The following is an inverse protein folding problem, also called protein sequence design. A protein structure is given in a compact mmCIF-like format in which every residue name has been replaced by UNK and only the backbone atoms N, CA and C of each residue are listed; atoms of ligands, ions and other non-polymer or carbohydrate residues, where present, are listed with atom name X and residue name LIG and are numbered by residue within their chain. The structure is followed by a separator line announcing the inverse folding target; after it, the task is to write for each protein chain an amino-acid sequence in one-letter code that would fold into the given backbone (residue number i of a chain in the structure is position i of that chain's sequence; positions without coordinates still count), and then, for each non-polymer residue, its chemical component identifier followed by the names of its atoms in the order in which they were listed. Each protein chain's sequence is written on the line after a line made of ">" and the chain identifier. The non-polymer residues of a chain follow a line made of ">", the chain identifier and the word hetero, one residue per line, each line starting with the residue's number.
data_IF_012254197574
#
_entry.id   IF_012254197574
#
_cell.length_a   1.000
_cell.length_b   1.000
_cell.length_c   1.000
_cell.angle_alpha   90.00
_cell.angle_beta   90.00
_cell.angle_gamma   90.00
#
_symmetry.space_group_name_H-M   'P 1'
#
loop_
_entity.id
_entity.type
_entity.pdbx_description
1 polymer ?
#
# COMPACT_ATOMS: atom_id res chain seq x y z
N UNK A 1 -20.12 -9.06 6.72
CA UNK A 1 -20.17 -8.01 5.68
C UNK A 1 -18.63 -7.97 6.17
N UNK A 2 -18.42 -7.20 7.69
CA UNK A 2 -17.45 -6.76 7.98
C UNK A 2 -15.65 -7.70 7.89
N UNK A 3 -16.03 -9.36 7.85
CA UNK A 3 -14.89 -10.40 7.53
C UNK A 3 -14.62 -10.35 5.81
N UNK A 4 -15.83 -10.28 5.03
CA UNK A 4 -15.45 -10.15 3.33
C UNK A 4 -14.54 -8.99 3.40
N UNK A 5 -14.91 -7.77 3.73
CA UNK A 5 -13.97 -6.58 3.94
C UNK A 5 -12.24 -6.60 4.05
N UNK A 6 -12.20 -7.42 5.21
CA UNK A 6 -10.80 -7.96 5.55
C UNK A 6 -10.09 -8.66 4.34
N UNK A 7 -10.75 -9.36 4.17
CA UNK A 7 -10.23 -10.74 2.98
C UNK A 7 -10.07 -9.76 1.85
N UNK A 8 -10.76 -9.10 1.25
CA UNK A 8 -10.94 -7.81 0.19
C UNK A 8 -9.60 -6.89 0.29
N UNK A 9 -9.39 -6.40 1.79
CA UNK A 9 -8.54 -5.27 1.65
C UNK A 9 -6.93 -6.06 1.86
N UNK A 10 -7.00 -7.53 2.69
CA UNK A 10 -5.96 -8.38 2.19
C UNK A 10 -4.89 -8.60 1.12
N UNK A 11 -6.39 -9.05 -0.25
CA UNK A 11 -5.99 -9.49 -1.34
C UNK A 11 -5.72 -7.98 -2.10
N UNK A 12 -6.13 -7.22 -1.51
CA UNK A 12 -5.50 -5.94 -2.37
C UNK A 12 -3.89 -5.60 -1.64
N UNK A 13 -3.54 -5.76 -0.60
CA UNK A 13 -2.51 -5.71 -0.07
C UNK A 13 -1.05 -6.69 -1.18
N UNK A 14 -1.82 -8.20 -1.44
CA UNK A 14 -0.70 -8.85 -2.25
C UNK A 14 -0.91 -8.12 -3.74
N UNK A 15 -1.76 -7.67 -3.87
CA UNK A 15 -1.61 -7.30 -5.37
C UNK A 15 -0.68 -5.95 -5.53
N UNK A 16 -0.88 -5.13 -4.57
CA UNK A 16 -0.07 -4.12 -4.19
C UNK A 16 1.54 -4.19 -3.91
N UNK A 17 1.66 -5.87 -3.05
CA UNK A 17 3.13 -5.93 -2.95
C UNK A 17 3.84 -6.31 -4.19
N UNK A 18 3.13 -7.21 -4.97
CA UNK A 18 3.21 -7.64 -6.31
C UNK A 18 3.87 -6.56 -7.54
N UNK A 19 3.03 -5.39 -7.30
CA UNK A 19 3.32 -4.24 -8.06
C UNK A 19 4.53 -3.77 -7.83
N UNK A 20 4.44 -3.51 -6.10
CA UNK A 20 5.41 -2.80 -5.93
C UNK A 20 6.87 -3.94 -5.90
N UNK A 21 7.01 -4.77 -6.11
CA UNK A 21 8.09 -5.36 -6.44
C UNK A 21 7.98 -5.33 -7.80
N UNK A 22 7.05 -5.42 -8.59
CA UNK A 22 7.61 -5.28 -10.59
C UNK A 22 7.85 -4.07 -10.54
N UNK A 23 7.67 -2.65 -9.77
CA UNK A 23 8.45 -1.58 -9.96
C UNK A 23 9.92 -1.82 -9.55
N UNK A 24 10.34 -2.47 -8.45
CA UNK A 24 11.68 -2.22 -8.19
C UNK A 24 12.39 -3.01 -9.17
N UNK A 25 11.92 -4.40 -10.22
CA UNK A 25 12.20 -4.69 -11.48
C UNK A 25 12.36 -3.97 -12.32
N UNK A 26 12.37 -2.52 -12.33
CA UNK A 26 12.15 -1.34 -13.07
C UNK A 26 10.87 -1.52 -14.00
N UNK A 27 9.98 -1.98 -13.69
CA UNK A 27 8.56 -1.54 -14.79
C UNK A 27 7.62 -0.95 -13.71
N UNK A 28 8.23 0.55 -14.24
CA UNK A 28 7.40 1.30 -13.84
C UNK A 28 5.82 1.42 -13.81
N UNK A 29 5.61 0.94 -14.89
CA UNK A 29 4.12 1.35 -14.93
C UNK A 29 3.00 0.51 -14.20
N UNK A 30 3.64 -0.13 -12.62
CA UNK A 30 3.21 -0.89 -11.68
C UNK A 30 3.33 0.11 -10.78
N UNK A 31 3.81 0.90 -10.84
CA UNK A 31 3.95 1.88 -9.48
C UNK A 31 2.48 2.54 -9.38
N UNK A 32 1.99 2.91 -10.44
CA UNK A 32 0.99 4.17 -9.67
C UNK A 32 -0.20 3.15 -9.43
N UNK A 33 -0.59 2.27 -10.38
CA UNK A 33 -1.45 0.94 -9.60
C UNK A 33 -1.34 0.21 -8.40
N UNK A 34 -0.19 0.40 -8.47
CA UNK A 34 0.44 -0.65 -7.18
C UNK A 34 0.01 0.02 -5.82
N UNK A 35 -0.01 1.43 -6.15
CA UNK A 35 0.24 2.53 -4.66
C UNK A 35 -1.32 2.52 -4.54
N UNK A 36 -2.43 2.40 -5.65
CA UNK A 36 -4.01 2.91 -5.82
C UNK A 36 -4.45 1.51 -5.04
N UNK A 37 -4.22 0.56 -5.74
CA UNK A 37 -4.61 -0.84 -4.84
C UNK A 37 -4.53 -0.70 -3.88
N UNK A 38 -3.36 -0.43 -3.08
CA UNK A 38 -2.85 -0.65 -1.58
C UNK A 38 -3.55 0.69 -0.94
N UNK A 39 -4.05 1.69 -1.48
CA UNK A 39 -4.24 2.78 -0.79
C UNK A 39 -5.86 2.61 -0.36
N UNK A 40 -6.90 2.12 -1.26
CA UNK A 40 -7.96 1.46 -1.20
C UNK A 40 -7.93 0.18 -0.04
N UNK A 41 -7.08 -0.75 -0.40
CA UNK A 41 -7.08 -1.71 0.61
C UNK A 41 -6.60 -1.31 2.01
N UNK A 42 -6.07 -0.44 2.14
CA UNK A 42 -5.69 0.30 3.60
C UNK A 42 -7.21 0.81 4.18
N UNK A 43 -7.73 2.01 3.21
CA UNK A 43 -9.27 2.78 3.64
C UNK A 43 -10.23 0.98 3.93
N UNK A 44 -9.91 0.23 3.43
CA UNK A 44 -10.98 -0.96 3.33
C UNK A 44 -10.84 -1.73 5.11
N UNK A 45 -9.43 -1.85 5.09
CA UNK A 45 -9.06 -2.39 6.37
C UNK A 45 -9.56 -2.16 7.90
N UNK A 46 -10.18 -0.58 7.33
CA UNK A 46 -10.41 0.69 8.80
C UNK A 46 -11.98 -0.43 9.13
N UNK A 47 -12.54 -0.99 8.31
CA UNK A 47 -13.87 -1.02 8.06
C UNK A 47 -13.93 -3.10 8.69
N UNK A 48 -12.36 -3.64 8.55
CA UNK A 48 -12.96 -5.06 8.50
C UNK A 48 -13.04 -5.39 10.28
N UNK A 49 -13.32 -6.16 10.48
CA UNK A 49 -13.49 -7.42 11.80
C UNK A 49 -12.11 -6.96 12.86
N UNK A 50 -12.39 -6.34 13.97
CA UNK A 50 -11.01 -6.76 14.87
C UNK A 50 -9.98 -7.90 14.39
N UNK A 51 -9.04 -7.86 14.44
CA UNK A 51 -8.59 -9.36 14.23
C UNK A 51 -6.85 -9.04 13.59
N UNK A 52 -6.64 -10.55 13.20
CA UNK A 52 -5.46 -10.62 12.05
C UNK A 52 -4.92 -9.97 11.16
N UNK A 53 -6.75 -10.39 10.09
CA UNK A 53 -6.76 -10.05 9.12
C UNK A 53 -7.10 -7.90 9.04
N UNK A 54 -7.61 -7.63 9.75
CA UNK A 54 -7.24 -5.91 9.96
C UNK A 54 -6.16 -5.42 10.30
N UNK A 55 -5.42 -6.43 11.34
CA UNK A 55 -4.05 -5.55 11.38
C UNK A 55 -3.13 -6.13 10.12
N UNK A 56 -3.19 -7.12 9.26
CA UNK A 56 -2.45 -7.21 7.98
C UNK A 56 -2.86 -6.67 7.19
N UNK A 57 -4.61 -5.88 6.98
CA UNK A 57 -4.82 -4.92 5.74
C UNK A 57 -4.32 -3.99 6.53
N UNK A 58 -4.16 -3.22 7.41
CA UNK A 58 -3.40 -1.50 7.68
C UNK A 58 -1.97 -1.88 7.58
N UNK A 59 -1.23 -2.47 8.42
CA UNK A 59 0.04 -2.49 8.58
C UNK A 59 0.69 -3.05 6.74
N UNK A 60 0.20 -3.80 6.44
CA UNK A 60 0.55 -4.30 5.00
C UNK A 60 0.94 -3.22 3.92
N UNK A 61 -0.82 -3.02 4.00
CA UNK A 61 -1.44 -1.73 2.39
C UNK A 61 -0.57 -0.35 2.98
N UNK A 62 -0.80 0.03 4.52
CA UNK A 62 -0.29 1.34 5.09
C UNK A 62 1.40 1.37 4.57
N UNK A 63 2.19 0.32 4.99
CA UNK A 63 3.81 0.40 4.57
C UNK A 63 3.69 0.24 3.19
N UNK A 64 3.32 -0.11 2.22
CA UNK A 64 3.60 0.40 0.46
C UNK A 64 2.95 1.52 0.37
N UNK A 65 1.82 2.41 0.89
CA UNK A 65 1.60 3.63 0.72
C UNK A 65 2.87 4.51 1.41
N UNK A 66 3.10 4.37 2.53
CA UNK A 66 4.24 4.79 3.37
C UNK A 66 5.54 4.96 2.77
N UNK A 67 6.09 3.64 2.07
CA UNK A 67 7.17 3.13 1.31
C UNK A 67 7.11 4.13 0.27
N UNK A 68 5.88 3.94 -0.64
CA UNK A 68 5.74 4.18 -2.06
C UNK A 68 5.76 5.72 -2.19
N UNK A 69 4.95 6.82 -1.10
CA UNK A 69 4.76 7.52 -1.22
C UNK A 69 5.29 8.70 -0.23
N UNK A 70 5.07 8.59 1.09
CA UNK A 70 5.80 9.33 2.27
C UNK A 70 6.97 9.19 2.26
N UNK A 71 8.13 8.24 2.50
CA UNK A 71 9.54 8.66 2.29
C UNK A 71 9.96 9.02 0.77
N UNK A 72 9.27 8.59 -0.43
CA UNK A 72 9.81 9.46 -1.51
C UNK A 72 9.51 11.28 -0.70
N UNK A 73 8.50 11.63 -0.98
CA UNK A 73 7.75 12.79 -0.63
C UNK A 73 8.66 13.49 0.34
N UNK A 74 9.11 12.92 1.50
CA UNK A 74 9.87 13.51 2.51
C UNK A 74 11.28 13.73 2.29
N UNK A 75 12.46 12.64 0.97
CA UNK A 75 13.94 12.73 0.86
C UNK A 75 13.59 14.07 -0.40
N UNK A 76 12.57 13.73 -1.32
CA UNK A 76 12.71 14.94 -2.35
C UNK A 76 12.42 16.29 -1.72
N UNK A 77 11.59 16.25 -1.20
CA UNK A 77 10.86 17.66 -0.75
C UNK A 77 11.73 18.75 0.79
N UNK A 78 12.64 17.45 2.07
CA UNK A 78 13.44 18.07 2.70
C UNK A 78 15.05 17.68 2.91
N UNK A 79 15.20 16.51 1.93
CA UNK A 79 16.71 16.35 1.84
C UNK A 79 17.28 16.22 0.51
N UNK A 80 16.66 16.10 -0.68
CA UNK A 80 17.23 16.56 -1.76
C UNK A 80 16.85 17.85 -2.16
N UNK A 81 16.68 18.99 -1.90
CA UNK A 81 16.24 20.25 -2.29
C UNK A 81 17.28 20.73 -3.01
N UNK A 82 18.32 20.37 -3.64
CA UNK A 82 19.15 20.93 -4.84
C UNK A 82 19.27 19.79 -5.86
N UNK A 83 19.66 19.83 -7.09
CA UNK A 83 20.22 19.14 -8.07
C UNK A 83 21.07 18.43 -7.94
#
# INVERSE_FOLDING_TARGET
>A
MKKIVGTLSTVFFLFGLAAYILALLGNDSFWFGGVVVSAIGFLLAFFAEKGVVRKTGLIGNGAIVFITIIIPFIVTTFFWNEP
#
